data_IF_652990059830
#
_entry.id   IF_652990059830
#
_cell.length_a   1.000
_cell.length_b   1.000
_cell.length_c   1.000
_cell.angle_alpha   90.00
_cell.angle_beta   90.00
_cell.angle_gamma   90.00
#
_symmetry.space_group_name_H-M   'P 1'
#
loop_
_entity.id
_entity.type
_entity.pdbx_description
1 polymer ?
#
# COMPACT_ATOMS: atom_id res chain seq x y z
N UNK A 1 4.74 -35.16 16.10
CA UNK A 1 5.59 -33.80 16.55
C UNK A 1 4.17 -33.05 16.45
N UNK A 2 3.99 -31.98 17.50
CA UNK A 2 2.50 -30.85 17.67
C UNK A 2 3.18 -29.85 17.23
N UNK A 3 2.95 -29.11 16.48
CA UNK A 3 3.17 -27.80 16.31
C UNK A 3 2.47 -26.71 17.57
N UNK A 4 2.47 -26.77 18.37
CA UNK A 4 1.49 -26.13 19.42
C UNK A 4 3.11 -25.81 19.95
N UNK A 5 3.68 -27.14 20.43
CA UNK A 5 5.12 -26.61 20.63
C UNK A 5 6.08 -25.90 20.52
N UNK A 6 5.98 -25.36 19.18
CA UNK A 6 6.24 -23.86 18.82
C UNK A 6 5.91 -22.82 18.67
N UNK A 7 4.86 -22.73 19.62
CA UNK A 7 3.76 -21.69 19.12
C UNK A 7 4.09 -20.10 20.27
N UNK A 8 4.80 -19.18 19.91
CA UNK A 8 4.42 -17.78 20.72
C UNK A 8 2.58 -17.68 20.80
N UNK A 9 2.60 -17.93 22.61
CA UNK A 9 1.23 -17.12 22.99
C UNK A 9 0.72 -15.72 22.56
N UNK A 10 -0.47 -15.82 22.11
CA UNK A 10 -1.26 -14.93 21.48
C UNK A 10 -0.59 -13.22 22.56
N UNK A 11 -0.79 -13.37 23.76
CA UNK A 11 -0.33 -12.07 24.66
C UNK A 11 1.15 -11.69 24.76
N UNK A 12 2.17 -12.84 23.88
CA UNK A 12 3.80 -12.49 23.74
C UNK A 12 3.79 -12.28 22.28
N UNK A 13 2.37 -11.92 21.19
CA UNK A 13 2.69 -11.72 20.11
C UNK A 13 1.93 -10.38 19.86
N UNK A 14 3.05 -9.20 19.08
CA UNK A 14 2.73 -8.21 18.49
C UNK A 14 1.92 -8.23 17.69
N UNK A 15 0.75 -7.44 17.36
CA UNK A 15 -0.35 -7.60 16.41
C UNK A 15 -1.46 -6.17 16.60
N UNK A 16 -1.92 -5.69 15.57
CA UNK A 16 -2.71 -4.81 14.60
C UNK A 16 -4.16 -5.20 14.73
N UNK A 17 -4.87 -4.28 14.84
CA UNK A 17 -6.54 -4.43 14.57
C UNK A 17 -7.08 -3.76 13.39
N UNK A 18 -7.91 -4.04 12.47
CA UNK A 18 -8.49 -3.59 11.44
C UNK A 18 -8.53 -2.16 11.34
N UNK A 19 -9.25 -1.89 12.63
CA UNK A 19 -9.56 -0.40 12.77
C UNK A 19 -8.01 0.67 13.33
N UNK A 20 -6.81 0.04 13.15
CA UNK A 20 -5.62 0.81 13.89
C UNK A 20 -5.25 1.18 12.39
N UNK A 21 -4.47 2.74 13.20
CA UNK A 21 -4.16 3.57 12.19
C UNK A 21 -2.78 3.23 11.52
N UNK A 22 -2.32 3.39 10.17
CA UNK A 22 -0.82 2.84 10.24
C UNK A 22 0.15 3.57 10.92
N UNK A 23 0.23 4.68 11.46
CA UNK A 23 0.89 5.50 12.51
C UNK A 23 1.23 4.26 13.61
N UNK A 24 -0.06 4.24 14.46
CA UNK A 24 0.21 3.06 15.48
C UNK A 24 0.95 1.84 15.02
N UNK A 25 0.34 0.97 13.84
CA UNK A 25 1.61 0.37 13.14
C UNK A 25 2.76 -0.02 13.31
N UNK A 26 3.33 1.36 12.60
CA UNK A 26 4.55 1.64 12.92
C UNK A 26 5.35 2.08 14.40
N UNK A 27 4.77 2.72 15.11
CA UNK A 27 4.82 2.87 16.08
C UNK A 27 5.32 1.69 17.16
N UNK A 28 4.73 0.74 16.54
CA UNK A 28 4.56 -0.50 17.78
C UNK A 28 5.95 -1.82 16.77
N UNK A 29 5.61 -1.49 15.39
CA UNK A 29 6.99 -2.30 14.72
C UNK A 29 7.96 -1.89 15.39
N UNK A 30 8.17 -0.30 14.91
CA UNK A 30 9.49 0.45 15.60
C UNK A 30 10.11 -0.28 17.31
N UNK A 31 9.09 -0.06 18.16
CA UNK A 31 9.46 -0.20 19.78
C UNK A 31 9.80 -1.88 19.49
N UNK A 32 8.45 -2.60 19.08
CA UNK A 32 9.57 -4.15 19.15
C UNK A 32 10.14 -4.72 17.76
N UNK A 33 10.94 -3.82 17.36
CA UNK A 33 11.77 -4.41 16.13
C UNK A 33 11.16 -5.34 15.00
N UNK A 34 9.96 -5.45 15.01
CA UNK A 34 9.00 -6.22 13.61
C UNK A 34 9.02 -5.57 12.93
N UNK A 35 9.16 -6.41 11.64
CA UNK A 35 9.13 -5.77 10.13
C UNK A 35 7.79 -6.23 9.33
N UNK A 36 6.92 -6.85 10.28
CA UNK A 36 5.50 -7.45 9.75
C UNK A 36 5.06 -7.63 11.19
N UNK A 37 3.98 -7.57 11.20
CA UNK A 37 2.99 -8.03 12.39
C UNK A 37 1.42 -8.35 11.52
N UNK A 38 0.47 -9.49 12.26
CA UNK A 38 -0.61 -9.67 12.05
C UNK A 38 -1.64 -8.78 12.19
N UNK A 39 -2.34 -8.91 11.60
CA UNK A 39 -3.66 -7.71 11.59
C UNK A 39 -4.47 -8.98 11.76
N UNK A 40 -5.68 -8.62 12.70
CA UNK A 40 -6.90 -9.35 13.61
C UNK A 40 -8.00 -8.65 13.74
N UNK A 41 -9.12 -9.37 13.37
CA UNK A 41 -10.59 -8.15 13.53
C UNK A 41 -10.78 -8.15 15.40
N UNK A 42 -11.84 -7.43 15.37
CA UNK A 42 -12.67 -7.53 17.31
C UNK A 42 -12.64 -8.48 17.28
N UNK A 43 -13.35 -9.62 17.03
CA UNK A 43 -13.30 -11.09 17.54
C UNK A 43 -11.82 -11.79 18.02
N UNK A 44 -10.88 -11.26 17.66
CA UNK A 44 -9.30 -11.65 17.55
C UNK A 44 -9.17 -12.60 16.47
N UNK A 45 -9.87 -13.09 15.46
CA UNK A 45 -9.51 -13.80 14.27
C UNK A 45 -8.47 -13.02 13.00
N UNK A 46 -7.61 -13.44 12.56
CA UNK A 46 -6.84 -13.31 11.90
C UNK A 46 -7.53 -12.72 10.15
N UNK A 47 -7.05 -11.89 10.16
CA UNK A 47 -7.32 -11.16 8.72
C UNK A 47 -6.45 -11.11 8.01
N UNK A 48 -5.27 -10.66 8.18
CA UNK A 48 -4.06 -10.62 7.22
C UNK A 48 -2.49 -9.98 8.15
N UNK A 49 -1.66 -9.52 6.88
CA UNK A 49 -0.42 -9.38 7.77
C UNK A 49 0.30 -8.53 6.82
N UNK A 50 0.38 -6.91 7.69
CA UNK A 50 1.15 -5.73 7.26
C UNK A 50 2.86 -6.09 8.13
N UNK A 51 3.24 -5.62 6.81
CA UNK A 51 4.86 -5.20 6.48
C UNK A 51 5.47 -3.80 6.22
N UNK A 52 6.40 -3.40 6.95
CA UNK A 52 7.10 -2.63 6.67
C UNK A 52 7.18 -2.28 5.39
N UNK A 53 7.27 -2.85 5.02
CA UNK A 53 7.28 -2.46 3.08
C UNK A 53 5.96 -2.35 2.29
N UNK A 54 4.96 -3.10 2.66
CA UNK A 54 3.25 -2.34 2.53
C UNK A 54 3.18 -0.79 2.80
N UNK A 55 3.74 -0.68 4.12
CA UNK A 55 3.62 0.69 5.19
C UNK A 55 4.48 1.54 4.16
N UNK A 56 5.66 1.14 3.51
CA UNK A 56 6.59 2.23 2.80
C UNK A 56 6.03 2.29 1.32
N UNK A 57 5.61 1.19 0.62
CA UNK A 57 5.18 1.90 -0.52
C UNK A 57 3.61 2.66 -0.38
N UNK A 58 2.87 2.58 0.77
CA UNK A 58 1.90 3.39 0.52
C UNK A 58 2.70 5.01 0.97
N UNK A 59 3.66 5.11 1.88
CA UNK A 59 4.25 6.20 2.44
C UNK A 59 4.89 7.19 1.08
N UNK A 60 5.64 6.43 0.13
CA UNK A 60 6.91 6.99 -0.76
C UNK A 60 5.75 7.40 -1.74
N UNK A 61 4.35 6.92 -2.03
CA UNK A 61 3.96 7.11 -3.32
C UNK A 61 3.31 9.13 -3.10
N UNK A 62 3.35 9.30 -3.58
CA UNK A 62 3.02 10.55 -4.21
C UNK A 62 1.81 10.99 -4.84
N UNK A 63 1.34 11.42 -3.75
CA UNK A 63 -0.66 11.23 -4.46
C UNK A 63 -0.52 12.65 -5.78
N UNK A 64 -0.87 12.58 -7.27
CA UNK A 64 -1.12 13.34 -7.96
C UNK A 64 -2.69 14.11 -8.07
N UNK A 65 -2.67 15.28 -8.10
CA UNK A 65 -3.78 16.34 -8.60
C UNK A 65 -4.77 15.71 -9.48
N UNK A 66 -6.17 15.57 -9.60
CA UNK A 66 -6.56 14.89 -10.56
C UNK A 66 -6.81 16.29 -11.78
N UNK A 67 -6.36 17.58 -11.55
CA UNK A 67 -5.86 18.89 -12.40
C UNK A 67 -4.54 18.91 -12.84
N UNK A 68 -3.83 18.06 -12.55
CA UNK A 68 -2.18 18.04 -12.78
C UNK A 68 -2.10 17.25 -14.29
N UNK A 69 -0.75 17.62 -15.30
CA UNK A 69 -0.91 16.81 -16.43
C UNK A 69 0.28 16.28 -16.64
N UNK A 70 -0.23 15.66 -17.96
CA UNK A 70 0.38 13.81 -17.95
C UNK A 70 1.93 13.89 -17.70
N UNK A 71 2.72 14.90 -18.01
CA UNK A 71 3.86 14.70 -17.59
C UNK A 71 4.19 14.37 -15.97
N UNK A 72 3.50 14.91 -14.90
CA UNK A 72 3.20 15.00 -13.75
C UNK A 72 3.34 13.42 -13.60
N UNK A 73 2.21 13.10 -14.49
CA UNK A 73 1.61 11.38 -14.42
C UNK A 73 3.14 10.49 -14.73
N UNK A 74 3.47 10.96 -15.30
CA UNK A 74 4.61 9.86 -15.84
C UNK A 74 5.77 10.22 -15.04
N UNK A 75 6.46 11.13 -14.81
CA UNK A 75 7.13 11.63 -13.76
C UNK A 75 7.42 10.63 -12.27
N UNK A 76 5.48 10.69 -12.05
CA UNK A 76 5.47 10.00 -10.73
C UNK A 76 5.43 8.45 -11.20
N UNK A 77 4.77 7.96 -12.16
CA UNK A 77 4.84 6.63 -12.61
C UNK A 77 6.53 5.85 -12.93
N UNK A 78 7.02 6.36 -13.09
CA UNK A 78 8.88 6.45 -13.31
C UNK A 78 9.00 5.61 -11.88
N UNK A 79 8.84 6.17 -10.79
CA UNK A 79 9.17 5.79 -9.31
C UNK A 79 8.39 5.13 -8.36
N UNK A 80 6.77 5.07 -9.00
CA UNK A 80 6.29 4.30 -8.22
C UNK A 80 5.20 3.20 -9.04
N UNK A 81 4.84 2.32 -8.93
CA UNK A 81 4.07 1.20 -9.46
C UNK A 81 2.54 1.79 -9.72
N UNK A 82 2.20 2.43 -9.30
CA UNK A 82 0.84 3.40 -9.34
C UNK A 82 0.95 4.90 -8.93
N UNK A 83 0.01 5.19 -8.47
CA UNK A 83 0.12 6.78 -8.94
C UNK A 83 -1.33 7.24 -8.53
N UNK A 84 -1.38 7.58 -6.65
CA UNK A 84 -2.93 7.80 -6.54
C UNK A 84 -3.20 9.56 -6.80
N UNK A 85 -4.51 9.15 -6.66
CA UNK A 85 -5.09 10.58 -7.41
C UNK A 85 -5.81 10.80 -6.31
N UNK A 86 -6.02 12.54 -5.93
CA UNK A 86 -6.90 13.07 -5.02
C UNK A 86 -7.24 14.36 -6.32
N UNK A 87 -8.60 15.00 -5.60
CA UNK A 87 -9.19 16.61 -6.18
C UNK A 87 -8.79 17.42 -5.31
N UNK A 88 -9.13 18.24 -5.91
CA UNK A 88 -9.18 20.39 -5.02
C UNK A 88 -9.17 20.12 -3.40
N UNK A 89 -9.59 18.97 -2.96
CA UNK A 89 -9.53 19.22 -1.53
C UNK A 89 -8.77 17.99 -1.01
N UNK A 90 -7.88 17.18 -1.47
CA UNK A 90 -6.96 16.54 -1.08
C UNK A 90 -7.81 15.30 -1.06
N UNK A 91 -9.13 14.65 -1.28
CA UNK A 91 -9.97 14.03 -0.96
C UNK A 91 -9.37 12.94 -2.13
N UNK A 92 -8.66 11.81 -1.91
CA UNK A 92 -8.66 10.54 -2.27
C UNK A 92 -9.78 9.45 -3.60
N UNK A 93 -9.54 9.96 -4.59
CA UNK A 93 -10.95 9.90 -5.87
C UNK A 93 -10.28 8.44 -6.45
N UNK A 94 -8.87 8.06 -6.61
CA UNK A 94 -8.41 6.63 -7.27
C UNK A 94 -7.34 6.20 -7.32
N UNK A 95 -6.32 5.56 -8.25
CA UNK A 95 -5.31 5.28 -8.64
C UNK A 95 -5.26 5.02 -10.04
N UNK A 96 -4.17 4.99 -10.47
CA UNK A 96 -3.76 5.13 -11.91
C UNK A 96 -2.60 4.39 -12.18
N UNK A 97 -2.44 2.83 -12.48
CA UNK A 97 -1.62 2.07 -12.30
C UNK A 97 -0.68 2.25 -13.59
N UNK A 98 0.63 2.08 -13.38
CA UNK A 98 1.79 2.02 -14.32
C UNK A 98 1.39 1.09 -15.76
N UNK A 99 0.58 -0.02 -15.57
CA UNK A 99 0.54 -0.44 -16.58
C UNK A 99 -0.37 -0.23 -17.52
N UNK A 100 -1.74 0.61 -17.14
CA UNK A 100 -2.52 1.27 -17.82
C UNK A 100 -2.12 2.51 -18.71
N UNK A 101 -1.09 3.08 -17.72
CA UNK A 101 -0.18 3.88 -18.93
C UNK A 101 0.57 3.29 -19.44
N UNK A 102 1.48 2.34 -19.68
CA UNK A 102 2.43 1.85 -20.64
C UNK A 102 1.43 1.33 -21.71
N UNK A 103 0.34 0.42 -21.85
CA UNK A 103 -0.70 -0.23 -22.14
C UNK A 103 -1.70 0.84 -23.17
N UNK A 104 -2.01 2.28 -22.45
CA UNK A 104 -2.39 3.34 -23.45
C UNK A 104 -1.55 3.51 -24.12
N UNK A 105 -0.34 4.44 -24.13
CA UNK A 105 0.58 4.64 -25.23
C UNK A 105 1.18 3.24 -26.38
N UNK A 106 1.09 2.42 -25.67
CA UNK A 106 1.57 1.29 -26.63
C UNK A 106 0.26 1.32 -27.88
N UNK A 107 -1.20 0.77 -27.47
CA UNK A 107 -2.11 0.77 -28.23
C UNK A 107 -2.23 1.99 -29.09
N UNK A 108 -2.00 3.35 -28.91
CA UNK A 108 -1.67 4.71 -29.23
C UNK A 108 -0.55 4.76 -30.36
N UNK A 109 0.48 4.03 -30.20
CA UNK A 109 1.45 3.58 -31.48
C UNK A 109 1.31 2.75 -32.50
N UNK A 110 0.19 1.92 -32.06
CA UNK A 110 0.07 0.86 -33.39
C UNK A 110 -1.13 1.31 -33.87
N UNK A 111 -2.31 2.04 -33.39
CA UNK A 111 -3.13 2.81 -34.57
C UNK A 111 -2.20 4.06 -35.18
N UNK A 112 -1.46 4.61 -34.84
CA UNK A 112 -0.84 5.65 -36.05
C UNK A 112 -0.36 4.97 -36.71
N UNK A 113 0.24 3.88 -36.98
CA UNK A 113 1.13 2.69 -37.96
C UNK A 113 -0.13 2.05 -38.90
N UNK A 114 -1.31 2.98 -38.93
CA UNK A 114 -2.48 2.64 -40.47
C UNK A 114 -2.75 3.89 -40.69
#
# INVERSE_FOLDING_TARGET
MNVAFFLTPKKDVVYETINSTMRQALERMEYHRYTAIPIIDEEGKYVGTITEGDMLWKLKNTPLHVSSDIEDLISLAVNQNFVPVVDDNDVFIGIIKRSEIIQYYYNKSLKVSE
#
